data_IF_627408839167
#
_entry.id   IF_627408839167
#
_cell.length_a   1.000
_cell.length_b   1.000
_cell.length_c   1.000
_cell.angle_alpha   90.00
_cell.angle_beta   90.00
_cell.angle_gamma   90.00
#
_symmetry.space_group_name_H-M   'P 1'
#
loop_
_entity.id
_entity.type
_entity.pdbx_description
1 polymer ?
#
# COMPACT_ATOMS: atom_id res chain seq x y z
N UNK A 1 23.09 -4.01 3.31
CA UNK A 1 21.85 -4.62 4.33
C UNK A 1 21.69 -3.57 5.74
N UNK A 2 22.69 -3.32 6.30
CA UNK A 2 22.91 -2.55 7.20
C UNK A 2 22.53 -0.90 7.14
N UNK A 3 22.95 -0.59 6.25
CA UNK A 3 22.69 1.13 5.71
C UNK A 3 21.31 1.30 5.31
N UNK A 4 20.69 0.38 4.79
CA UNK A 4 19.39 0.73 4.31
C UNK A 4 18.73 0.47 5.26
N UNK A 5 18.34 -0.68 6.09
CA UNK A 5 17.91 -1.03 7.53
C UNK A 5 18.23 0.46 8.55
N UNK A 6 19.14 0.78 9.31
CA UNK A 6 19.76 1.80 9.84
C UNK A 6 19.01 3.00 9.19
N UNK A 7 19.11 3.15 8.05
CA UNK A 7 18.29 4.61 7.45
C UNK A 7 16.37 4.29 7.94
N UNK A 8 15.70 3.10 7.44
CA UNK A 8 14.69 2.80 7.90
C UNK A 8 14.28 2.79 8.94
N UNK A 9 15.47 2.31 10.25
CA UNK A 9 14.48 2.39 11.44
C UNK A 9 14.93 3.53 11.94
N UNK A 10 15.83 4.80 11.83
CA UNK A 10 15.68 5.97 12.01
C UNK A 10 14.78 7.22 11.68
N UNK A 11 14.08 6.81 10.35
CA UNK A 11 12.66 7.47 10.48
C UNK A 11 11.01 6.99 10.60
N UNK A 12 11.40 5.68 11.00
CA UNK A 12 10.55 5.03 12.09
C UNK A 12 10.24 5.39 13.46
N UNK A 13 11.65 5.82 13.96
CA UNK A 13 11.41 6.39 15.31
C UNK A 13 11.46 7.69 15.51
N UNK A 14 12.07 8.33 13.84
CA UNK A 14 11.40 9.79 14.09
C UNK A 14 10.20 10.17 13.71
N UNK A 15 9.32 9.23 12.71
CA UNK A 15 7.91 9.42 12.48
C UNK A 15 6.91 9.20 13.70
N UNK A 16 7.50 7.92 14.69
CA UNK A 16 6.11 7.80 15.71
C UNK A 16 6.45 8.65 16.65
N UNK A 17 7.54 9.35 16.48
CA UNK A 17 7.19 10.51 17.46
C UNK A 17 6.82 11.89 17.61
N UNK A 18 6.46 12.34 15.90
CA UNK A 18 5.70 13.55 15.67
C UNK A 18 4.59 13.00 15.56
N UNK A 19 4.10 11.82 15.21
CA UNK A 19 2.63 11.36 15.50
C UNK A 19 2.13 11.33 16.38
N UNK A 20 2.79 10.60 17.47
CA UNK A 20 2.79 11.01 19.46
C UNK A 20 1.92 12.11 19.24
N UNK A 21 2.74 13.13 19.13
CA UNK A 21 2.54 14.65 19.33
C UNK A 21 1.51 15.30 17.78
N UNK A 22 0.34 14.83 17.55
CA UNK A 22 -0.41 14.81 16.83
C UNK A 22 -0.22 15.22 14.76
N UNK A 23 1.22 14.78 14.72
CA UNK A 23 1.70 14.26 13.45
C UNK A 23 0.43 13.49 12.62
N UNK A 24 1.15 13.24 11.46
CA UNK A 24 0.00 12.12 10.90
C UNK A 24 0.94 11.24 10.18
N UNK A 25 0.64 10.07 9.50
CA UNK A 25 1.53 9.43 8.87
C UNK A 25 1.81 9.53 7.48
N UNK A 26 3.46 9.77 7.39
CA UNK A 26 3.72 10.38 6.42
C UNK A 26 5.30 9.08 5.67
N UNK A 27 5.20 9.31 4.38
CA UNK A 27 6.73 9.17 3.69
C UNK A 27 7.75 9.94 4.36
N UNK A 28 9.20 9.18 3.78
CA UNK A 28 10.42 10.50 4.43
C UNK A 28 10.24 11.65 3.44
N UNK A 29 10.58 12.55 3.64
CA UNK A 29 11.05 13.58 2.07
C UNK A 29 12.21 13.44 1.95
N UNK A 30 12.16 13.34 0.34
CA UNK A 30 13.55 13.24 -0.14
C UNK A 30 14.28 11.69 -0.46
N UNK A 31 13.23 10.98 0.19
CA UNK A 31 13.76 8.90 0.00
C UNK A 31 14.47 8.70 -1.45
N UNK A 32 15.21 8.16 -1.21
CA UNK A 32 16.34 7.50 -2.07
C UNK A 32 16.01 5.82 -2.36
N UNK A 33 14.90 5.43 -1.71
CA UNK A 33 14.46 4.24 -1.38
C UNK A 33 13.04 4.15 -1.65
N UNK A 34 12.55 2.96 -2.33
CA UNK A 34 11.09 2.23 -2.63
C UNK A 34 10.98 2.42 -0.91
N UNK A 35 9.55 2.63 -0.77
CA UNK A 35 9.42 2.39 1.51
C UNK A 35 7.87 2.37 1.35
N UNK A 36 7.62 1.41 2.20
CA UNK A 36 6.00 0.95 2.40
C UNK A 36 6.24 1.31 4.29
N UNK A 37 5.14 1.58 4.64
CA UNK A 37 4.88 2.17 5.94
C UNK A 37 3.10 1.57 6.34
N UNK A 38 3.77 0.69 7.41
CA UNK A 38 2.38 0.21 7.86
C UNK A 38 2.21 0.69 9.67
N UNK A 39 1.33 0.96 10.21
CA UNK A 39 1.18 1.01 11.54
C UNK A 39 0.07 0.61 11.95
N UNK A 40 0.38 0.00 13.38
CA UNK A 40 -0.81 -0.89 14.04
C UNK A 40 -0.85 -0.46 14.90
N UNK A 41 -2.69 -0.97 15.84
CA UNK A 41 -3.00 -0.01 17.29
C UNK A 41 -3.16 -0.96 18.24
N UNK A 42 -2.37 -0.67 19.46
CA UNK A 42 -2.36 -2.06 20.17
C UNK A 42 -0.78 -2.36 21.00
N UNK A 43 -0.91 -2.34 22.02
CA UNK A 43 0.25 -2.45 23.42
C UNK A 43 1.11 -3.82 23.21
N UNK A 44 0.61 -4.37 22.71
CA UNK A 44 0.79 -6.07 22.76
C UNK A 44 1.28 -6.98 21.19
N UNK A 45 2.08 -6.47 20.48
CA UNK A 45 2.10 -7.10 19.34
C UNK A 45 4.01 -7.19 20.04
N UNK A 46 4.23 -8.30 19.24
CA UNK A 46 5.98 -8.81 19.37
C UNK A 46 6.24 -7.98 17.97
N UNK A 47 7.98 -7.90 18.08
CA UNK A 47 8.44 -7.42 16.75
C UNK A 47 7.81 -8.41 15.74
N UNK A 48 8.05 -9.65 15.81
CA UNK A 48 7.58 -10.44 14.53
C UNK A 48 6.16 -10.15 14.06
N UNK A 49 5.17 -10.37 14.74
CA UNK A 49 3.96 -10.15 14.49
C UNK A 49 3.63 -8.97 13.78
N UNK A 50 4.25 -7.62 14.21
CA UNK A 50 3.89 -6.65 13.44
C UNK A 50 4.91 -6.64 12.26
N UNK A 51 5.69 -7.18 12.05
CA UNK A 51 6.23 -7.24 10.48
C UNK A 51 5.76 -8.80 9.76
N UNK A 52 4.71 -9.33 10.54
CA UNK A 52 3.71 -9.87 9.57
C UNK A 52 2.19 -9.40 8.70
N UNK A 53 1.63 -8.87 10.17
CA UNK A 53 0.97 -7.91 9.75
C UNK A 53 0.86 -6.81 8.47
N UNK A 54 1.79 -6.30 8.77
CA UNK A 54 2.63 -5.45 7.65
C UNK A 54 2.42 -5.68 6.25
N UNK A 55 3.36 -6.96 6.36
CA UNK A 55 3.92 -7.56 4.70
C UNK A 55 1.78 -7.92 4.49
N UNK A 56 1.25 -8.32 5.10
CA UNK A 56 0.04 -8.89 4.73
C UNK A 56 -0.92 -7.84 4.00
N UNK A 57 -0.88 -6.78 5.00
CA UNK A 57 -1.38 -5.43 4.48
C UNK A 57 -1.12 -4.94 3.10
N UNK A 58 -0.20 -5.02 2.77
CA UNK A 58 0.73 -4.38 1.75
C UNK A 58 0.34 -5.66 0.25
N UNK A 59 0.30 -6.44 1.40
CA UNK A 59 -0.64 -8.07 -0.17
C UNK A 59 -1.57 -7.65 -0.71
N UNK A 60 -2.86 -6.95 0.25
CA UNK A 60 -4.18 -7.08 0.37
C UNK A 60 -4.26 -5.83 -0.72
N UNK A 61 -3.36 -4.49 -0.75
CA UNK A 61 -2.82 -3.24 -1.46
C UNK A 61 -2.34 -3.94 -3.32
N UNK A 62 -1.83 -5.17 -3.44
CA UNK A 62 -1.71 -5.59 -4.50
C UNK A 62 -3.10 -6.00 -5.11
N UNK A 63 -3.58 -6.84 -4.45
CA UNK A 63 -4.98 -6.89 -5.10
C UNK A 63 -5.76 -5.78 -6.59
N UNK A 64 -5.60 -4.88 -5.83
CA UNK A 64 -5.85 -3.43 -6.51
C UNK A 64 -5.02 -3.31 -7.98
N UNK A 65 -3.41 -3.15 -7.71
CA UNK A 65 -2.95 -3.61 -8.86
C UNK A 65 -3.25 -4.89 -9.73
N UNK A 66 -3.28 -6.07 -9.65
CA UNK A 66 -3.84 -7.17 -10.01
C UNK A 66 -5.08 -7.14 -11.15
N UNK A 67 -6.19 -6.00 -10.42
CA UNK A 67 -7.12 -5.74 -11.51
C UNK A 67 -6.94 -4.58 -12.72
N UNK A 68 -5.63 -4.07 -12.27
CA UNK A 68 -5.28 -2.94 -13.61
C UNK A 68 -4.73 -3.40 -14.43
N UNK A 69 -3.76 -4.45 -14.05
CA UNK A 69 -3.22 -5.29 -15.35
C UNK A 69 -3.50 -6.76 -15.73
N UNK A 70 -4.97 -6.77 -15.68
CA UNK A 70 -5.96 -7.93 -15.90
C UNK A 70 -6.31 -8.21 -17.29
N UNK A 71 -5.38 -8.62 -18.18
CA UNK A 71 -5.43 -9.21 -19.51
C UNK A 71 -6.93 -9.00 -20.40
N UNK A 72 -7.60 -9.47 -19.63
CA UNK A 72 -9.17 -9.62 -20.07
C UNK A 72 -10.02 -8.51 -20.12
N UNK A 73 -9.44 -7.56 -19.07
CA UNK A 73 -10.38 -6.16 -18.50
C UNK A 73 -9.90 -5.39 -19.70
N UNK A 74 -10.62 -5.37 -20.75
CA UNK A 74 -10.59 -4.51 -22.13
C UNK A 74 -10.46 -2.74 -22.04
N UNK A 75 -11.38 -2.40 -21.56
CA UNK A 75 -12.19 -1.28 -20.64
C UNK A 75 -11.69 -0.36 -19.30
N UNK A 76 -11.81 1.13 -19.47
CA UNK A 76 -11.07 1.25 -18.07
C UNK A 76 -11.95 2.46 -18.15
N UNK A 77 -13.37 2.86 -17.15
CA UNK A 77 -14.02 3.94 -17.04
C UNK A 77 -13.42 4.58 -15.64
N UNK A 78 -13.05 5.77 -15.63
CA UNK A 78 -13.02 6.70 -14.27
C UNK A 78 -13.23 8.06 -13.84
N UNK A 79 -13.64 7.81 -12.56
CA UNK A 79 -14.34 9.10 -12.04
C UNK A 79 -13.62 9.59 -11.05
N UNK A 80 -14.42 10.75 -11.05
CA UNK A 80 -13.63 11.73 -9.83
C UNK A 80 -14.77 12.73 -9.27
N UNK A 81 -14.13 12.85 -7.58
CA UNK A 81 -15.15 13.48 -6.94
C UNK A 81 -14.74 14.40 -5.99
N UNK A 82 -15.15 15.69 -5.87
CA UNK A 82 -14.16 16.87 -4.91
C UNK A 82 -15.39 17.25 -3.60
N UNK A 83 -14.87 17.02 -2.58
CA UNK A 83 -15.63 18.04 -1.09
C UNK A 83 -15.30 17.81 -0.09
N UNK A 84 -15.13 19.31 0.38
CA UNK A 84 -14.66 20.01 1.54
C UNK A 84 -13.06 19.21 2.24
N UNK A 85 -12.48 19.91 1.09
CA UNK A 85 -11.02 19.54 0.84
C UNK A 85 -10.23 17.72 0.64
N UNK A 86 -11.33 16.87 0.58
CA UNK A 86 -11.26 15.25 0.56
C UNK A 86 -11.87 14.85 -1.44
N UNK A 87 -10.71 14.29 -2.01
CA UNK A 87 -11.01 13.99 -3.03
C UNK A 87 -11.22 12.39 -3.20
N UNK A 88 -11.75 12.24 -4.08
CA UNK A 88 -12.77 10.87 -4.29
C UNK A 88 -12.45 10.10 -5.89
N UNK A 89 -11.68 9.22 -5.68
CA UNK A 89 -11.29 8.39 -7.32
C UNK A 89 -12.24 7.40 -6.98
N UNK A 90 -12.61 7.07 -8.41
CA UNK A 90 -13.36 5.50 -8.72
C UNK A 90 -12.90 4.91 -10.00
N UNK A 91 -12.33 3.73 -10.21
CA UNK A 91 -11.90 3.10 -11.71
C UNK A 91 -12.74 1.97 -11.17
N UNK A 92 -13.44 1.64 -12.70
CA UNK A 92 -14.21 0.86 -12.78
C UNK A 92 -13.77 0.07 -14.38
N UNK A 93 -13.55 -1.40 -14.56
CA UNK A 93 -12.80 -2.63 -15.54
C UNK A 93 -14.06 -3.40 -16.19
N UNK A 94 -14.38 -3.47 -17.39
CA UNK A 94 -15.01 -4.40 -18.36
C UNK A 94 -14.43 -5.25 -19.17
N UNK A 95 -13.97 -6.20 -18.65
CA UNK A 95 -14.87 -7.20 -18.29
C UNK A 95 -14.03 -7.02 -16.66
N UNK A 96 -14.61 -7.26 -15.54
CA UNK A 96 -14.23 -7.10 -14.52
C UNK A 96 -12.67 -8.45 -14.08
N UNK A 97 -11.96 -8.34 -13.49
CA UNK A 97 -10.94 -8.77 -13.32
C UNK A 97 -10.96 -9.54 -11.91
N UNK A 98 -10.31 -9.98 -11.50
CA UNK A 98 -9.57 -10.87 -10.48
C UNK A 98 -10.67 -11.83 -9.79
N UNK A 99 -10.95 -12.64 -10.87
CA UNK A 99 -11.79 -13.93 -10.72
C UNK A 99 -10.96 -15.04 -10.35
N UNK A 100 -10.95 -15.55 -8.88
CA UNK A 100 -10.43 -16.97 -8.49
C UNK A 100 -10.42 -18.12 -9.84
N UNK A 101 -9.45 -18.59 -9.07
CA UNK A 101 -8.75 -19.72 -10.90
C UNK A 101 -8.42 -19.26 -12.17
N UNK A 102 -8.68 -17.18 -12.71
CA UNK A 102 -8.14 -17.23 -13.55
C UNK A 102 -7.06 -16.32 -13.52
N UNK A 103 -6.29 -16.37 -12.58
CA UNK A 103 -4.73 -15.56 -12.23
C UNK A 103 -3.81 -15.59 -13.66
N UNK A 104 -4.17 -16.62 -13.32
CA UNK A 104 -2.36 -17.70 -14.41
C UNK A 104 -2.58 -17.05 -15.54
N UNK A 105 -4.06 -16.90 -16.83
CA UNK A 105 -4.30 -16.41 -18.24
C UNK A 105 -4.31 -15.08 -18.24
N UNK A 106 -4.74 -14.27 -17.04
CA UNK A 106 -4.45 -13.32 -17.28
C UNK A 106 -3.78 -12.01 -16.14
N UNK A 107 -3.03 -12.48 -15.16
CA UNK A 107 -2.21 -11.31 -15.07
C UNK A 107 -0.95 -12.19 -15.12
N UNK A 108 -0.16 -12.05 -15.92
CA UNK A 108 1.16 -12.38 -16.69
C UNK A 108 2.42 -12.12 -15.90
N UNK A 109 2.93 -13.62 -15.38
CA UNK A 109 4.45 -13.78 -14.98
C UNK A 109 5.93 -12.66 -15.92
N UNK A 110 6.14 -11.53 -15.90
CA UNK A 110 7.33 -11.30 -16.48
C UNK A 110 8.57 -11.94 -16.07
#
# INVERSE_FOLDING_TARGET
>A
VAKVAKVAQAWASKLIGSIARGGHLQHRPNNKFGENIWMGSGYKFTDEEAVKNAVKSWYDEIRHFTQVVWKSSSKLGVGIARKNGHILVVANYDPPGNYQGQYANNVRRS
#
